data_IF_348097174810
#
_entry.id   IF_348097174810
#
_cell.length_a   1.000
_cell.length_b   1.000
_cell.length_c   1.000
_cell.angle_alpha   90.00
_cell.angle_beta   90.00
_cell.angle_gamma   90.00
#
_symmetry.space_group_name_H-M   'P 1'
#
loop_
_entity.id
_entity.type
_entity.pdbx_description
1 polymer ?
#
# COMPACT_ATOMS: atom_id res chain seq x y z
N UNK A 1 1.60 -5.12 -34.08
CA UNK A 1 1.10 -6.33 -33.39
C UNK A 1 -0.22 -5.29 -32.44
N UNK A 2 -1.31 -5.69 -32.47
CA UNK A 2 -2.17 -5.10 -31.72
C UNK A 2 -3.08 -6.22 -30.55
N UNK A 3 -2.85 -5.62 -29.50
CA UNK A 3 -3.31 -6.16 -28.21
C UNK A 3 -4.62 -5.94 -28.07
N UNK A 4 -5.82 -6.85 -28.14
CA UNK A 4 -7.02 -6.69 -27.73
C UNK A 4 -7.46 -7.27 -26.33
N UNK A 5 -8.08 -6.49 -25.73
CA UNK A 5 -8.24 -6.59 -24.51
C UNK A 5 -9.93 -6.76 -24.00
N UNK A 6 -10.49 -8.05 -23.65
CA UNK A 6 -11.79 -8.77 -23.16
C UNK A 6 -11.88 -8.61 -22.15
N UNK A 7 -12.76 -7.88 -21.53
CA UNK A 7 -13.24 -7.73 -20.07
C UNK A 7 -14.11 -9.13 -19.91
N UNK A 8 -13.89 -9.81 -18.72
CA UNK A 8 -14.94 -10.85 -18.44
C UNK A 8 -15.03 -10.64 -16.95
N UNK A 9 -15.53 -9.69 -16.33
CA UNK A 9 -16.15 -9.69 -15.32
C UNK A 9 -17.64 -10.12 -14.69
N UNK A 10 -18.12 -11.01 -15.41
CA UNK A 10 -18.47 -12.57 -15.43
C UNK A 10 -17.96 -13.61 -14.76
N UNK A 11 -16.87 -13.50 -14.80
CA UNK A 11 -16.54 -14.70 -14.79
C UNK A 11 -15.01 -14.92 -13.64
N UNK A 12 -15.35 -15.87 -12.69
CA UNK A 12 -14.97 -16.04 -11.72
C UNK A 12 -14.10 -17.42 -11.84
N UNK A 13 -12.66 -17.35 -12.08
CA UNK A 13 -11.38 -18.12 -11.75
C UNK A 13 -11.59 -18.87 -10.28
N UNK A 14 -11.25 -20.00 -10.32
CA UNK A 14 -11.85 -20.88 -8.79
C UNK A 14 -10.56 -20.71 -8.40
N UNK A 15 -9.18 -20.20 -8.66
CA UNK A 15 -7.75 -20.28 -8.38
C UNK A 15 -7.74 -19.15 -7.23
N UNK A 16 -8.06 -17.74 -8.14
CA UNK A 16 -7.98 -16.68 -7.59
C UNK A 16 -9.07 -15.23 -8.30
N UNK A 17 -10.02 -14.63 -7.76
CA UNK A 17 -10.57 -13.67 -8.45
C UNK A 17 -10.20 -12.99 -9.58
N UNK A 18 -8.10 -12.15 -9.36
CA UNK A 18 -7.95 -11.49 -10.46
C UNK A 18 -6.97 -12.40 -11.29
N UNK A 19 -7.84 -13.19 -11.94
CA UNK A 19 -7.06 -13.72 -13.33
C UNK A 19 -6.75 -13.07 -14.42
N UNK A 20 -6.23 -13.55 -15.32
CA UNK A 20 -5.74 -12.71 -16.31
C UNK A 20 -5.34 -14.01 -17.44
N UNK A 21 -5.72 -13.96 -18.75
CA UNK A 21 -5.22 -14.97 -19.51
C UNK A 21 -5.06 -14.03 -20.80
N UNK A 22 -3.65 -14.64 -21.63
CA UNK A 22 -2.92 -14.08 -22.41
C UNK A 22 -3.05 -14.89 -23.57
N UNK A 23 -3.19 -14.63 -24.71
CA UNK A 23 -3.18 -15.49 -25.73
C UNK A 23 -2.65 -14.91 -27.01
N UNK A 24 -2.21 -15.81 -28.09
CA UNK A 24 -1.33 -14.80 -29.10
C UNK A 24 -2.50 -15.66 -29.85
N UNK A 25 -3.34 -14.86 -30.93
CA UNK A 25 -3.93 -14.88 -32.17
C UNK A 25 -3.13 -14.68 -33.14
N UNK A 26 -2.98 -15.96 -34.12
CA UNK A 26 -2.52 -16.22 -35.64
C UNK A 26 -3.22 -15.27 -37.00
N UNK A 27 -2.87 -14.76 -37.97
CA UNK A 27 -4.15 -13.97 -38.86
C UNK A 27 -4.88 -14.93 -39.22
N UNK A 28 -4.68 -16.59 -39.17
CA UNK A 28 -5.76 -17.56 -39.41
C UNK A 28 -6.82 -17.55 -38.26
N UNK A 29 -6.47 -16.96 -37.90
CA UNK A 29 -7.40 -17.34 -36.19
C UNK A 29 -7.28 -18.62 -35.32
N UNK A 30 -6.11 -18.91 -35.76
CA UNK A 30 -5.57 -20.06 -34.67
C UNK A 30 -5.01 -19.61 -33.46
N UNK A 31 -5.45 -20.16 -31.93
CA UNK A 31 -4.65 -19.38 -30.74
C UNK A 31 -3.01 -20.80 -30.39
N UNK A 32 -2.18 -19.66 -31.09
CA UNK A 32 -1.02 -21.38 -30.65
C UNK A 32 -0.20 -21.17 -29.31
N UNK A 33 -0.84 -19.26 -28.14
CA UNK A 33 -0.09 -19.46 -27.02
C UNK A 33 -1.07 -19.91 -26.37
N UNK A 34 -1.72 -20.18 -25.13
CA UNK A 34 -2.28 -19.28 -23.97
C UNK A 34 -1.48 -19.50 -22.53
N UNK A 35 -1.43 -18.51 -21.73
CA UNK A 35 -0.97 -18.32 -20.13
C UNK A 35 -2.00 -18.02 -19.40
N UNK A 36 -1.80 -18.28 -18.45
CA UNK A 36 -3.03 -17.95 -17.09
C UNK A 36 -2.46 -17.45 -16.25
N UNK A 37 -2.65 -16.42 -15.66
CA UNK A 37 -1.53 -16.17 -14.53
C UNK A 37 -2.44 -15.08 -13.84
N UNK A 38 -2.35 -15.08 -12.45
CA UNK A 38 -3.18 -14.33 -11.16
C UNK A 38 -2.31 -13.44 -10.56
N UNK A 39 -3.05 -12.30 -10.38
CA UNK A 39 -2.58 -11.41 -9.46
C UNK A 39 -2.90 -11.47 -7.54
N UNK A 40 -1.78 -12.07 -7.17
CA UNK A 40 -2.19 -12.60 -5.93
C UNK A 40 -1.87 -11.39 -4.71
N UNK A 41 -1.51 -10.19 -4.52
CA UNK A 41 -1.72 -9.31 -4.29
C UNK A 41 -0.29 -8.70 -4.11
N UNK A 42 0.77 -7.48 -3.39
CA UNK A 42 1.53 -7.04 -2.77
C UNK A 42 2.87 -7.10 -4.42
N UNK A 43 1.81 -7.34 -5.76
CA UNK A 43 2.89 -7.68 -6.61
C UNK A 43 3.23 -8.81 -7.28
N UNK A 44 2.67 -9.85 -6.53
CA UNK A 44 2.96 -11.22 -6.77
C UNK A 44 2.03 -11.51 -7.42
N UNK A 45 2.81 -12.70 -8.52
CA UNK A 45 2.10 -13.40 -10.00
C UNK A 45 1.92 -15.03 -9.25
N UNK A 46 0.79 -15.66 -9.33
CA UNK A 46 1.12 -17.28 -9.21
C UNK A 46 0.28 -17.54 -10.04
N UNK A 47 0.59 -18.99 -11.01
CA UNK A 47 0.06 -19.85 -11.45
C UNK A 47 -0.94 -21.15 -11.19
N UNK A 48 -1.77 -21.35 -11.49
CA UNK A 48 -2.49 -22.73 -10.84
C UNK A 48 -1.84 -23.87 -10.75
N UNK A 49 -0.52 -24.08 -11.41
CA UNK A 49 0.48 -25.40 -11.46
C UNK A 49 1.52 -25.10 -10.30
N UNK A 50 1.33 -23.73 -10.24
CA UNK A 50 2.75 -23.08 -9.35
C UNK A 50 2.55 -24.80 -8.25
N UNK A 51 3.63 -25.09 -8.23
CA UNK A 51 3.88 -25.83 -6.74
C UNK A 51 3.85 -24.86 -5.93
N UNK A 52 3.16 -24.33 -4.55
CA UNK A 52 3.25 -23.47 -3.73
C UNK A 52 4.71 -23.54 -3.64
N UNK A 53 5.42 -22.45 -3.85
CA UNK A 53 6.38 -21.92 -3.89
C UNK A 53 6.98 -22.35 -2.75
N UNK A 54 7.53 -23.22 -2.16
CA UNK A 54 7.91 -23.46 -0.67
C UNK A 54 8.87 -21.53 -0.17
N UNK A 55 7.69 -21.08 0.41
CA UNK A 55 8.27 -19.79 0.83
C UNK A 55 8.85 -20.05 2.21
N UNK A 56 10.38 -20.03 1.88
CA UNK A 56 11.56 -20.08 2.97
C UNK A 56 10.90 -19.05 4.02
N UNK A 57 10.00 -19.85 5.31
CA UNK A 57 10.13 -19.23 6.23
C UNK A 57 11.29 -18.57 6.50
N UNK A 58 11.57 -17.68 6.71
CA UNK A 58 12.64 -16.70 6.91
C UNK A 58 12.14 -16.11 8.34
N UNK A 59 10.85 -15.43 8.71
CA UNK A 59 10.41 -15.15 10.18
C UNK A 59 10.10 -16.17 10.90
N UNK A 60 10.80 -16.44 11.96
CA UNK A 60 9.91 -18.03 13.18
C UNK A 60 8.92 -17.49 14.05
N UNK A 61 8.56 -15.88 14.71
CA UNK A 61 7.78 -14.96 14.92
C UNK A 61 6.97 -14.59 13.75
N UNK A 62 5.59 -14.91 14.10
CA UNK A 62 4.43 -14.20 12.78
C UNK A 62 3.79 -13.14 13.71
N UNK A 63 3.81 -13.23 15.18
CA UNK A 63 2.79 -11.77 16.09
C UNK A 63 3.89 -10.97 16.79
N UNK A 64 3.78 -9.45 16.20
CA UNK A 64 3.77 -8.79 16.76
C UNK A 64 4.22 -8.81 18.34
N UNK A 65 3.24 -9.43 19.06
CA UNK A 65 3.41 -9.00 20.53
C UNK A 65 4.97 -10.01 20.76
N UNK A 66 4.95 -11.19 20.11
CA UNK A 66 6.02 -12.35 20.08
C UNK A 66 7.13 -11.30 20.34
N UNK A 67 7.47 -10.51 18.92
CA UNK A 67 8.65 -9.96 18.28
C UNK A 67 8.69 -8.63 18.85
N UNK A 68 8.18 -8.15 19.68
CA UNK A 68 7.92 -7.25 20.77
C UNK A 68 9.03 -7.58 21.76
N UNK A 69 8.48 -8.96 22.18
CA UNK A 69 9.40 -9.41 23.93
C UNK A 69 10.31 -9.72 23.25
N UNK A 70 10.61 -10.63 21.91
CA UNK A 70 12.00 -10.69 21.49
C UNK A 70 13.13 -9.33 21.62
N UNK A 71 12.95 -8.71 21.20
CA UNK A 71 13.46 -7.43 20.97
C UNK A 71 13.87 -6.68 22.20
N UNK A 72 12.41 -6.53 23.66
CA UNK A 72 12.92 -6.19 25.02
C UNK A 72 13.98 -7.04 25.74
N UNK A 73 13.69 -8.05 25.15
CA UNK A 73 14.81 -9.21 26.50
C UNK A 73 16.01 -8.63 25.79
N UNK A 74 16.22 -8.07 24.66
CA UNK A 74 17.54 -8.33 24.07
C UNK A 74 18.11 -6.51 24.07
N UNK A 75 16.91 -6.15 24.21
CA UNK A 75 17.20 -4.31 24.27
C UNK A 75 17.61 -3.86 22.85
N UNK A 76 16.92 -4.09 22.05
CA UNK A 76 16.94 -3.79 20.78
C UNK A 76 15.80 -3.24 20.33
N UNK A 77 15.91 -2.53 19.18
CA UNK A 77 14.71 -2.16 17.53
C UNK A 77 14.02 -3.36 17.25
N UNK A 78 12.83 -2.95 16.61
CA UNK A 78 12.38 -3.90 15.51
C UNK A 78 12.81 -4.37 14.10
N UNK A 79 13.56 -3.41 13.72
CA UNK A 79 14.36 -3.87 13.16
C UNK A 79 15.69 -4.47 12.82
N UNK A 80 16.13 -4.75 14.35
CA UNK A 80 17.21 -5.68 14.43
C UNK A 80 16.65 -7.11 14.48
N UNK A 81 15.39 -7.18 15.04
CA UNK A 81 14.98 -8.64 14.31
C UNK A 81 14.52 -8.87 12.95
N UNK A 82 14.47 -8.01 12.23
CA UNK A 82 14.43 -7.87 10.77
C UNK A 82 16.11 -8.27 10.10
N UNK A 83 17.12 -7.59 10.67
CA UNK A 83 18.45 -8.26 10.50
C UNK A 83 18.89 -9.34 10.60
N UNK A 84 18.32 -10.05 12.06
CA UNK A 84 18.78 -11.15 12.53
C UNK A 84 17.70 -12.27 11.97
N UNK A 85 16.75 -12.15 11.01
CA UNK A 85 16.11 -13.28 10.27
C UNK A 85 16.70 -13.03 9.05
N UNK A 86 16.48 -12.36 8.30
CA UNK A 86 16.81 -11.34 6.87
C UNK A 86 18.49 -11.64 6.34
N UNK A 87 19.66 -11.33 7.34
CA UNK A 87 20.59 -11.44 7.36
C UNK A 87 21.12 -9.68 6.68
N UNK A 88 22.47 -9.21 6.56
CA UNK A 88 23.05 -8.38 6.64
C UNK A 88 22.62 -7.81 4.66
N UNK A 89 21.85 -9.18 4.20
CA UNK A 89 21.77 -8.44 2.32
C UNK A 89 20.94 -7.40 2.80
N UNK A 90 20.00 -7.50 3.48
CA UNK A 90 18.47 -6.76 3.75
C UNK A 90 18.62 -5.29 3.37
N UNK A 91 20.14 -4.90 3.83
CA UNK A 91 20.21 -3.69 3.96
C UNK A 91 20.46 -2.66 2.21
N UNK A 92 21.17 -3.54 1.50
CA UNK A 92 21.33 -3.24 -0.14
C UNK A 92 20.23 -2.96 -0.35
N UNK A 93 19.38 -4.38 -0.17
CA UNK A 93 17.53 -4.54 -1.06
C UNK A 93 16.95 -2.99 -0.09
N UNK A 94 16.94 -2.69 0.82
CA UNK A 94 16.26 -1.72 1.57
C UNK A 94 16.76 -0.70 1.20
N UNK A 95 18.25 -0.13 0.57
CA UNK A 95 18.55 1.15 0.01
C UNK A 95 17.97 1.39 -1.47
N UNK A 96 18.25 -0.05 -2.36
CA UNK A 96 17.53 0.13 -3.28
C UNK A 96 15.73 0.18 -3.51
N UNK A 97 15.20 -0.21 -2.40
CA UNK A 97 13.69 0.25 -2.64
C UNK A 97 13.62 2.15 -2.19
N UNK A 98 14.77 2.40 -1.10
CA UNK A 98 14.64 3.76 -0.53
C UNK A 98 15.03 4.41 -1.72
N UNK A 99 15.84 4.01 -2.98
CA UNK A 99 15.77 5.20 -4.12
C UNK A 99 14.66 4.84 -4.80
N UNK A 100 14.35 4.13 -5.14
CA UNK A 100 12.87 3.96 -5.97
C UNK A 100 11.32 4.88 -5.55
N UNK A 101 11.69 4.83 -4.27
CA UNK A 101 10.67 5.20 -3.38
C UNK A 101 10.83 7.28 -3.44
N UNK A 102 11.95 7.39 -3.75
CA UNK A 102 12.67 8.84 -3.45
C UNK A 102 12.25 9.16 -5.26
N UNK A 103 12.60 8.34 -6.18
CA UNK A 103 12.75 8.71 -7.61
C UNK A 103 11.27 8.75 -7.45
N UNK A 104 10.42 7.80 -7.11
CA UNK A 104 9.00 8.09 -7.49
C UNK A 104 8.67 9.44 -7.33
N UNK A 105 8.68 9.92 -5.98
CA UNK A 105 8.33 11.10 -5.85
C UNK A 105 8.34 12.36 -6.53
N UNK A 106 10.03 12.00 -6.06
CA UNK A 106 10.61 13.25 -7.15
C UNK A 106 9.76 13.36 -8.31
N UNK A 107 9.45 12.22 -9.34
CA UNK A 107 9.16 12.12 -10.78
C UNK A 107 8.11 12.36 -10.71
N UNK A 108 6.69 12.10 -10.12
CA UNK A 108 5.93 12.57 -9.48
C UNK A 108 5.38 13.66 -9.46
N UNK A 109 6.42 14.34 -8.68
CA UNK A 109 6.17 16.10 -8.39
C UNK A 109 6.57 17.14 -9.52
N UNK A 110 7.20 16.20 -10.50
CA UNK A 110 7.66 17.06 -12.01
C UNK A 110 6.64 17.10 -13.06
N UNK A 111 5.81 15.35 -12.93
CA UNK A 111 4.95 15.21 -14.11
C UNK A 111 3.93 15.57 -13.62
N UNK A 112 3.52 16.05 -14.87
CA UNK A 112 2.05 17.30 -15.32
C UNK A 112 1.05 16.36 -16.64
N UNK A 113 0.24 16.65 -16.51
CA UNK A 113 -0.93 16.23 -17.60
C UNK A 113 -2.07 15.20 -17.09
N UNK A 114 -2.84 14.58 -17.71
CA UNK A 114 -4.26 13.73 -17.25
C UNK A 114 -3.51 12.02 -17.26
N UNK A 115 -3.95 11.49 -16.41
CA UNK A 115 -3.75 10.31 -15.97
C UNK A 115 -4.36 9.76 -17.19
N UNK A 116 -3.75 8.16 -17.33
CA UNK A 116 -4.37 7.35 -18.60
C UNK A 116 -5.87 6.50 -17.95
N UNK A 117 -6.65 6.32 -19.05
CA UNK A 117 -7.98 5.85 -18.21
C UNK A 117 -9.11 6.92 -18.69
N UNK A 118 -10.33 6.62 -18.20
CA UNK A 118 -11.62 6.94 -18.68
C UNK A 118 -12.12 7.86 -18.01
N UNK A 119 -11.65 8.48 -16.95
CA UNK A 119 -12.00 9.42 -15.60
C UNK A 119 -10.91 10.77 -15.76
N UNK A 120 -10.38 10.61 -17.33
CA UNK A 120 -9.23 11.92 -17.38
C UNK A 120 -8.92 12.83 -16.38
N UNK A 121 -8.74 11.82 -15.19
CA UNK A 121 -8.04 12.98 -14.02
C UNK A 121 -6.85 13.75 -14.13
N UNK A 122 -6.68 14.88 -13.70
CA UNK A 122 -5.28 15.60 -14.29
C UNK A 122 -4.43 15.26 -12.97
N UNK A 123 -3.42 14.89 -12.97
CA UNK A 123 -2.27 14.96 -12.10
C UNK A 123 -2.12 16.21 -10.73
N UNK A 124 -2.32 16.31 -10.09
CA UNK A 124 -2.82 17.26 -8.95
C UNK A 124 -1.37 17.52 -7.92
N UNK A 125 -0.59 16.60 -7.90
CA UNK A 125 0.70 17.06 -7.30
C UNK A 125 1.55 17.79 -7.45
N UNK A 126 1.92 18.11 -8.61
CA UNK A 126 2.96 19.12 -8.84
C UNK A 126 2.38 20.34 -8.24
N UNK A 127 1.33 21.00 -8.36
CA UNK A 127 0.13 22.05 -8.12
C UNK A 127 0.25 22.05 -6.76
N UNK A 128 -0.29 20.28 -6.04
CA UNK A 128 -0.56 21.01 -4.41
C UNK A 128 1.33 21.14 -4.02
N UNK A 129 2.33 20.94 -4.13
CA UNK A 129 3.29 20.63 -3.67
C UNK A 129 3.58 22.31 -4.02
N UNK A 130 3.61 22.95 -4.94
CA UNK A 130 3.97 24.60 -5.42
C UNK A 130 2.80 25.35 -4.08
N UNK A 131 1.53 24.64 -3.82
CA UNK A 131 0.51 25.64 -3.34
C UNK A 131 1.03 25.40 -1.85
N UNK A 132 1.43 24.41 -1.69
CA UNK A 132 2.09 23.65 0.19
C UNK A 132 3.32 24.62 0.43
N UNK A 133 4.10 25.29 -0.54
CA UNK A 133 5.13 25.57 -0.63
C UNK A 133 4.87 27.20 0.34
N UNK A 134 3.63 27.66 -0.73
CA UNK A 134 3.78 29.11 -0.21
C UNK A 134 2.70 29.01 1.14
N UNK A 135 2.07 28.38 1.98
CA UNK A 135 1.65 28.16 3.39
C UNK A 135 2.38 28.18 4.60
N UNK A 136 1.86 28.63 5.57
CA UNK A 136 2.90 28.95 6.57
C UNK A 136 3.06 27.23 7.46
N UNK A 137 4.20 27.36 8.03
CA UNK A 137 4.76 26.33 8.47
C UNK A 137 3.72 24.81 8.57
N UNK A 138 2.82 25.13 9.60
CA UNK A 138 2.43 23.48 9.71
C UNK A 138 1.07 23.61 8.58
N UNK A 139 0.66 24.25 8.05
CA UNK A 139 -0.24 23.90 6.26
C UNK A 139 0.46 23.26 5.86
N UNK A 140 1.52 24.05 5.36
CA UNK A 140 2.81 23.36 4.38
C UNK A 140 3.39 22.40 4.45
N UNK A 141 3.77 21.68 6.22
CA UNK A 141 3.88 20.26 6.20
C UNK A 141 2.80 19.26 5.79
N UNK A 142 1.72 19.61 6.07
CA UNK A 142 0.34 18.31 5.77
C UNK A 142 0.44 18.69 3.98
N UNK A 143 0.23 19.84 3.67
CA UNK A 143 0.30 19.79 2.30
C UNK A 143 1.40 19.45 1.69
N UNK A 144 2.79 19.54 2.17
CA UNK A 144 3.77 18.13 1.56
C UNK A 144 3.42 17.20 1.37
N UNK A 145 3.24 16.63 2.64
CA UNK A 145 2.65 15.32 2.73
C UNK A 145 1.51 14.55 1.68
N UNK A 146 0.89 15.30 1.70
CA UNK A 146 -0.10 15.02 0.80
C UNK A 146 0.09 15.20 -0.82
N UNK A 147 1.16 16.31 -1.03
CA UNK A 147 1.46 15.98 -2.58
C UNK A 147 2.89 14.99 -2.67
N UNK A 148 3.49 14.76 -1.75
CA UNK A 148 4.49 13.40 -2.01
C UNK A 148 3.34 12.19 -2.18
N UNK A 149 2.41 11.93 -1.31
CA UNK A 149 1.37 10.47 -1.17
C UNK A 149 0.88 10.74 -2.99
N UNK A 150 0.36 12.05 -3.94
CA UNK A 150 -0.27 11.85 -4.58
C UNK A 150 0.71 11.62 -5.97
N UNK A 151 1.79 12.24 -5.59
CA UNK A 151 2.74 12.06 -6.73
C UNK A 151 2.79 10.52 -6.89
N UNK A 152 3.39 10.15 -5.92
CA UNK A 152 3.51 8.05 -6.07
C UNK A 152 2.58 7.31 -6.67
N UNK A 153 1.46 7.58 -5.93
CA UNK A 153 -0.01 7.49 -6.98
C UNK A 153 -0.30 8.02 -7.94
N UNK A 154 -0.17 9.01 -8.56
CA UNK A 154 0.44 9.46 -9.66
C UNK A 154 1.15 8.88 -10.66
N UNK A 155 2.31 8.45 -9.94
CA UNK A 155 3.21 7.35 -11.11
C UNK A 155 2.72 5.67 -11.54
N UNK A 156 2.26 5.76 -9.92
CA UNK A 156 1.63 4.15 -10.15
C UNK A 156 0.07 4.06 -11.26
N UNK A 157 -0.37 5.17 -11.19
CA UNK A 157 -1.57 5.22 -12.15
C UNK A 157 -0.92 5.75 -13.51
N UNK A 158 0.00 6.39 -13.87
CA UNK A 158 0.56 6.53 -15.09
C UNK A 158 1.41 5.12 -15.47
N UNK A 159 2.02 3.90 -14.86
CA UNK A 159 2.73 2.89 -15.77
C UNK A 159 4.34 3.57 -15.11
N UNK A 160 4.29 4.35 -14.11
CA UNK A 160 5.71 4.74 -13.49
C UNK A 160 6.60 3.73 -12.75
N UNK A 161 7.49 3.44 -12.47
CA UNK A 161 8.00 2.86 -11.30
C UNK A 161 7.87 3.19 -9.77
N UNK A 162 7.26 2.30 -9.22
CA UNK A 162 6.65 2.20 -8.14
C UNK A 162 7.37 1.29 -6.83
N UNK A 163 7.64 1.53 -5.52
CA UNK A 163 7.08 0.30 -4.52
C UNK A 163 5.73 0.02 -4.05
N UNK A 164 5.46 -1.54 -3.73
CA UNK A 164 4.44 -2.07 -3.41
C UNK A 164 4.91 -1.87 -1.73
N UNK A 165 3.39 -1.02 -1.09
CA UNK A 165 3.58 -1.16 0.32
C UNK A 165 2.76 -0.88 1.33
N UNK A 166 2.15 -1.84 1.64
CA UNK A 166 2.27 -3.13 0.66
C UNK A 166 2.14 -3.33 -0.50
N UNK A 167 0.98 -2.81 -1.39
CA UNK A 167 0.41 -2.62 -2.80
C UNK A 167 0.87 -1.56 -3.28
N UNK A 168 0.08 -1.69 -4.55
CA UNK A 168 0.05 -0.66 -5.84
C UNK A 168 -0.60 0.51 -5.36
N UNK A 169 -1.78 -0.39 -4.85
CA UNK A 169 -3.24 0.99 -4.93
C UNK A 169 -2.58 1.78 -3.25
N UNK A 170 -1.76 1.57 -2.25
CA UNK A 170 -1.63 2.10 -1.29
C UNK A 170 0.07 2.27 -1.15
N UNK A 171 0.62 2.66 -2.02
CA UNK A 171 1.88 3.05 -2.80
C UNK A 171 2.55 3.67 -2.03
N UNK A 172 1.55 5.31 -2.50
CA UNK A 172 1.95 6.41 -2.05
C UNK A 172 2.25 7.07 -0.60
N UNK A 173 1.88 5.81 0.53
CA UNK A 173 1.70 6.03 1.92
C UNK A 173 3.02 6.17 2.90
N UNK A 174 4.00 5.16 2.89
CA UNK A 174 5.41 5.04 3.16
C UNK A 174 6.03 5.71 2.68
N UNK A 175 6.37 5.82 1.45
CA UNK A 175 7.04 6.82 0.85
C UNK A 175 6.85 8.29 1.10
N UNK A 176 5.51 8.83 1.19
CA UNK A 176 5.43 9.97 1.41
C UNK A 176 5.62 10.45 2.75
N UNK A 177 5.61 9.55 3.90
CA UNK A 177 5.34 9.70 5.26
C UNK A 177 7.19 10.22 5.67
N UNK A 178 8.00 9.21 4.52
CA UNK A 178 9.10 8.77 5.08
C UNK A 178 10.09 10.11 4.17
N UNK A 179 9.77 10.03 3.07
CA UNK A 179 10.52 11.73 2.17
C UNK A 179 9.92 12.41 2.76
N UNK A 180 8.91 12.79 3.64
CA UNK A 180 8.72 14.06 4.33
C UNK A 180 9.41 14.36 5.87
N UNK A 181 9.71 13.21 6.14
CA UNK A 181 10.70 12.97 7.81
C UNK A 181 12.27 13.44 7.06
N UNK A 182 12.38 12.76 5.79
CA UNK A 182 13.84 12.63 5.94
C UNK A 182 13.92 14.13 5.00
N UNK A 183 13.19 15.09 4.82
CA UNK A 183 13.31 16.28 4.17
C UNK A 183 13.56 17.53 5.24
N UNK A 184 12.36 17.10 6.01
CA UNK A 184 12.00 18.29 7.49
C UNK A 184 12.65 18.26 8.35
N UNK A 185 12.98 16.58 8.62
CA UNK A 185 14.06 16.14 9.71
C UNK A 185 15.72 16.35 9.39
N UNK A 186 16.20 16.18 8.27
CA UNK A 186 17.18 15.79 7.77
C UNK A 186 18.12 14.31 8.41
N UNK A 187 17.35 13.62 8.60
CA UNK A 187 17.04 12.26 9.31
C UNK A 187 18.38 11.62 8.37
N UNK A 188 19.55 10.70 8.88
CA UNK A 188 20.10 9.72 8.07
C UNK A 188 18.99 8.58 7.67
N UNK A 189 19.67 8.55 6.33
CA UNK A 189 19.76 7.60 5.18
C UNK A 189 19.62 6.26 6.31
N UNK A 190 20.53 5.88 6.71
CA UNK A 190 20.70 4.40 7.40
C UNK A 190 19.49 4.87 8.33
N UNK A 191 19.02 5.66 9.22
CA UNK A 191 17.51 5.79 10.10
C UNK A 191 16.22 5.45 9.46
N UNK A 192 16.11 6.02 7.99
CA UNK A 192 15.34 5.65 6.95
C UNK A 192 15.36 4.55 6.43
N UNK A 193 16.38 3.38 6.10
CA UNK A 193 16.42 1.90 6.63
C UNK A 193 16.01 0.84 7.35
N UNK A 194 16.32 1.42 8.54
CA UNK A 194 15.93 1.31 9.67
C UNK A 194 14.03 1.25 9.82
N UNK A 195 13.92 2.72 9.44
CA UNK A 195 12.12 2.83 9.29
C UNK A 195 11.69 1.63 8.55
N UNK A 196 12.36 1.61 7.31
CA UNK A 196 11.51 0.88 6.28
C UNK A 196 11.63 -0.71 6.73
N UNK A 197 13.01 -1.14 7.13
CA UNK A 197 12.55 -2.60 7.87
C UNK A 197 11.64 -2.90 8.97
N UNK A 198 11.42 -1.53 9.74
CA UNK A 198 10.44 -1.53 10.88
C UNK A 198 8.77 -1.66 10.14
N UNK A 199 8.81 -0.36 9.09
CA UNK A 199 7.14 -1.04 8.09
C UNK A 199 7.54 -2.18 7.65
N UNK A 200 8.21 -2.79 6.69
CA UNK A 200 8.31 -3.95 6.43
C UNK A 200 7.47 -4.98 7.24
N UNK A 201 8.11 -5.21 8.43
CA UNK A 201 8.17 -6.23 9.57
C UNK A 201 6.14 -5.81 9.30
N UNK A 202 5.98 -5.19 9.99
CA UNK A 202 4.20 -4.63 10.01
C UNK A 202 3.23 -5.34 9.17
N UNK A 203 4.07 -4.89 7.87
CA UNK A 203 3.33 -5.33 7.01
C UNK A 203 3.34 -6.91 6.78
N UNK A 204 4.47 -7.53 6.74
CA UNK A 204 4.55 -8.68 7.00
C UNK A 204 4.24 -9.43 7.74
N UNK A 205 3.87 -8.73 9.13
CA UNK A 205 2.96 -9.94 10.13
C UNK A 205 1.51 -9.57 9.89
N UNK A 206 0.90 -9.02 8.97
CA UNK A 206 -0.74 -7.92 8.61
C UNK A 206 -0.55 -9.56 7.82
N UNK A 207 0.22 -9.69 6.47
CA UNK A 207 0.17 -10.79 5.63
C UNK A 207 -0.02 -12.28 5.90
N UNK A 208 0.94 -12.55 7.24
CA UNK A 208 0.86 -13.14 7.81
C UNK A 208 -0.02 -13.44 8.31
N UNK A 209 -0.60 -13.09 9.51
CA UNK A 209 -1.91 -13.47 9.84
C UNK A 209 -3.15 -13.16 9.36
N UNK A 210 -3.08 -12.38 8.08
CA UNK A 210 -4.97 -11.90 7.22
C UNK A 210 -4.36 -11.95 6.08
N UNK A 211 -3.97 -10.59 5.52
CA UNK A 211 -4.32 -10.49 4.21
C UNK A 211 -3.65 -9.15 3.71
N UNK A 212 -3.19 -8.76 3.08
CA UNK A 212 -2.86 -7.65 2.12
C UNK A 212 -3.45 -7.14 0.70
N UNK A 213 -4.70 -7.77 0.68
CA UNK A 213 -5.20 -7.57 -1.18
C UNK A 213 -6.21 -6.97 -0.23
N UNK A 214 -7.11 -6.38 -1.11
CA UNK A 214 -7.96 -5.27 -1.70
C UNK A 214 -9.05 -6.03 -2.02
N UNK A 215 -8.29 -7.44 -2.85
CA UNK A 215 -9.77 -8.36 -3.47
C UNK A 215 -10.43 -9.31 -2.14
N UNK A 216 -9.26 -9.36 -0.87
CA UNK A 216 -9.74 -10.25 0.13
C UNK A 216 -10.12 -9.79 0.98
N UNK A 217 -9.77 -8.43 1.65
CA UNK A 217 -10.04 -7.89 2.47
C UNK A 217 -10.73 -5.96 2.15
N UNK A 218 -11.04 -6.32 1.57
CA UNK A 218 -10.98 -4.74 0.91
C UNK A 218 -10.19 -3.80 1.29
N UNK A 219 -10.06 -2.35 1.08
CA UNK A 219 -8.99 -1.26 1.23
C UNK A 219 -8.46 -1.45 2.62
N UNK A 220 -8.90 -1.79 3.99
CA UNK A 220 -8.63 -2.09 5.06
C UNK A 220 -7.06 -2.52 5.23
N UNK A 221 -7.08 -3.75 3.99
CA UNK A 221 -5.69 -4.83 4.21
C UNK A 221 -4.45 -3.85 3.21
N UNK A 222 -5.16 -3.04 2.24
CA UNK A 222 -4.06 -2.01 1.62
C UNK A 222 -3.61 -0.93 2.65
N UNK A 223 -4.53 0.31 2.06
CA UNK A 223 -4.54 1.39 2.58
C UNK A 223 -4.18 1.41 4.42
N UNK A 224 -4.72 0.91 4.83
CA UNK A 224 -5.22 0.44 6.19
C UNK A 224 -3.36 0.08 6.60
N UNK A 225 -3.23 -1.47 6.33
CA UNK A 225 -1.75 -1.42 6.75
C UNK A 225 -0.64 -0.56 6.72
N UNK A 226 -0.61 -0.09 5.06
CA UNK A 226 0.26 1.00 4.59
C UNK A 226 -0.05 2.34 5.43
N UNK A 227 -0.96 2.55 6.38
CA UNK A 227 -1.02 3.84 7.17
C UNK A 227 -0.10 2.98 8.81
N UNK A 228 -0.39 1.84 8.87
CA UNK A 228 0.64 0.88 10.15
C UNK A 228 1.35 0.76 10.11
N UNK A 229 2.16 0.17 8.80
CA UNK A 229 3.42 0.58 8.38
C UNK A 229 4.03 1.94 8.44
N UNK A 230 3.43 2.95 7.83
CA UNK A 230 4.10 3.84 7.76
C UNK A 230 3.90 5.09 9.37
N UNK A 231 3.12 4.53 10.31
CA UNK A 231 3.10 5.18 11.38
C UNK A 231 4.02 4.79 12.36
N UNK A 232 4.21 3.14 12.09
CA UNK A 232 5.46 2.58 13.03
C UNK A 232 6.71 3.18 12.79
N UNK A 233 6.80 3.16 11.00
CA UNK A 233 8.09 4.07 10.65
C UNK A 233 8.50 5.34 10.86
N UNK A 234 7.70 6.32 11.63
CA UNK A 234 7.22 7.70 11.68
C UNK A 234 7.73 7.41 13.18
N UNK A 235 7.32 6.51 14.11
CA UNK A 235 7.30 7.10 15.33
C UNK A 235 8.31 6.35 15.80
N UNK A 236 8.87 5.32 15.40
CA UNK A 236 10.65 4.85 14.99
C UNK A 236 11.26 6.25 14.82
N UNK A 237 11.17 6.36 13.54
CA UNK A 237 12.33 8.00 13.47
C UNK A 237 12.13 9.60 14.54
N UNK A 238 10.66 8.88 15.25
CA UNK A 238 10.59 10.16 16.47
C UNK A 238 11.23 10.09 17.49
N UNK A 239 11.79 8.87 17.66
CA UNK A 239 12.30 7.84 18.92
C UNK A 239 11.25 7.22 19.70
N UNK A 240 10.42 6.64 19.27
CA UNK A 240 9.48 5.84 20.27
C UNK A 240 10.32 4.56 20.56
N UNK A 241 9.03 4.07 21.54
CA UNK A 241 10.06 3.07 22.19
C UNK A 241 9.03 1.41 20.93
N UNK A 242 9.72 0.35 21.80
CA UNK A 242 8.80 -0.93 20.81
C UNK A 242 7.36 -0.85 21.02
N UNK A 243 6.53 -0.52 22.54
CA UNK A 243 5.46 -0.64 22.61
C UNK A 243 4.32 0.52 22.21
N UNK A 244 5.68 2.33 21.64
CA UNK A 244 4.83 3.43 21.12
C UNK A 244 4.94 2.96 19.56
N UNK A 245 5.74 2.50 18.82
CA UNK A 245 6.29 2.03 17.58
C UNK A 245 4.80 1.35 17.17
N UNK A 246 4.76 0.10 17.63
CA UNK A 246 3.43 -1.21 18.17
C UNK A 246 2.09 -0.16 18.15
N UNK A 247 1.68 0.44 19.22
CA UNK A 247 0.65 1.58 19.43
C UNK A 247 0.06 2.44 17.71
N UNK A 248 1.26 3.04 17.49
CA UNK A 248 1.55 3.94 16.57
C UNK A 248 0.71 2.98 15.31
N UNK A 249 1.59 1.29 14.93
CA UNK A 249 0.97 0.76 13.69
C UNK A 249 -0.59 0.19 14.19
N UNK A 250 -1.07 -0.44 15.51
CA UNK A 250 -2.06 -0.47 15.82
C UNK A 250 -3.37 0.77 15.53
N UNK A 251 -3.13 1.63 16.30
CA UNK A 251 -3.95 2.78 15.30
C UNK A 251 -4.25 3.09 14.07
N UNK A 252 -2.97 3.19 13.33
CA UNK A 252 -2.89 3.43 11.90
C UNK A 252 -4.04 2.05 11.25
N UNK A 253 -4.08 0.79 11.40
CA UNK A 253 -5.12 -0.27 10.99
C UNK A 253 -6.12 -0.29 11.80
N UNK A 254 -6.83 -0.03 12.66
CA UNK A 254 -7.65 0.25 13.54
C UNK A 254 -8.56 0.91 13.08
N UNK A 255 -7.90 2.53 13.18
CA UNK A 255 -8.83 3.12 12.05
C UNK A 255 -9.22 3.18 10.60
N UNK A 256 -9.12 2.04 10.04
CA UNK A 256 -9.31 1.82 8.63
C UNK A 256 -10.25 0.53 8.67
N UNK A 257 -10.47 0.24 9.91
CA UNK A 257 -11.51 -1.37 9.50
C UNK A 257 -12.60 -0.77 9.07
N UNK A 258 -13.23 -1.63 8.27
CA UNK A 258 -14.54 -1.19 7.45
C UNK A 258 -14.04 -0.83 5.90
N UNK A 259 -13.04 -0.49 5.49
CA UNK A 259 -12.86 0.15 4.44
C UNK A 259 -12.99 -0.40 3.27
N UNK A 260 -14.24 -0.17 2.28
CA UNK A 260 -14.33 -0.82 1.01
C UNK A 260 -13.13 -0.29 0.29
N UNK A 261 -12.72 -1.81 -0.63
CA UNK A 261 -12.46 -1.92 -2.07
C UNK A 261 -12.98 -1.69 -3.58
N UNK A 262 -13.52 -0.70 -3.77
CA UNK A 262 -14.79 0.08 -5.00
C UNK A 262 -14.17 1.35 -5.83
N UNK A 263 -13.28 0.93 -7.00
CA UNK A 263 -12.42 1.84 -7.34
C UNK A 263 -13.07 2.11 -8.51
N UNK A 264 -14.01 3.02 -9.35
CA UNK A 264 -14.19 4.05 -9.87
C UNK A 264 -13.58 3.33 -11.41
N UNK A 265 -14.57 2.93 -12.43
CA UNK A 265 -13.92 1.92 -13.25
C UNK A 265 -13.17 1.48 -13.62
N UNK A 266 -12.40 0.79 -11.94
CA UNK A 266 -11.51 -0.14 -11.95
C UNK A 266 -10.17 0.34 -11.85
N UNK A 267 -10.44 1.62 -11.79
CA UNK A 267 -9.15 2.29 -11.95
C UNK A 267 -8.32 2.74 -10.60
N UNK A 268 -6.86 2.83 -10.14
CA UNK A 268 -6.60 2.96 -9.27
C UNK A 268 -6.20 4.44 -8.97
N UNK A 269 -7.47 5.00 -8.85
CA UNK A 269 -7.05 6.88 -8.95
C UNK A 269 -8.20 7.24 -8.56
N UNK A 270 -9.30 6.80 -8.47
CA UNK A 270 -10.76 7.15 -7.22
C UNK A 270 -11.07 6.32 -6.75
N UNK A 271 -11.17 6.13 -5.02
CA UNK A 271 -10.79 7.24 -4.52
C UNK A 271 -9.09 6.91 -3.84
N UNK A 272 -8.39 5.82 -4.44
CA UNK A 272 -7.41 5.59 -4.32
C UNK A 272 -6.12 6.61 -3.77
N UNK A 273 -6.05 7.53 -4.64
CA UNK A 273 -4.81 8.62 -5.20
C UNK A 273 -5.05 9.16 -3.92
N UNK A 274 -6.50 9.61 -3.28
CA UNK A 274 -6.57 10.70 -2.15
C UNK A 274 -6.32 9.64 -1.07
N UNK A 275 -7.04 8.80 -0.86
CA UNK A 275 -6.69 7.99 0.55
C UNK A 275 -5.51 7.58 0.60
N UNK A 276 -4.67 7.71 -0.17
CA UNK A 276 -2.90 7.58 0.10
C UNK A 276 -2.58 8.53 1.03
N UNK A 277 -3.05 9.85 0.22
CA UNK A 277 -2.55 11.31 0.98
C UNK A 277 -2.98 11.29 2.28
N UNK A 278 -4.72 10.77 2.70
CA UNK A 278 -5.34 11.16 3.91
C UNK A 278 -4.57 10.05 4.94
N UNK A 279 -4.05 8.65 4.31
CA UNK A 279 -3.55 7.50 5.31
C UNK A 279 -2.09 7.86 5.46
N UNK A 280 -1.14 8.67 4.80
CA UNK A 280 0.06 9.21 4.99
C UNK A 280 0.35 10.56 6.14
N UNK A 281 -0.51 11.38 6.16
CA UNK A 281 -1.08 12.20 6.81
C UNK A 281 -1.42 11.86 8.09
N UNK A 282 -2.50 10.74 8.31
CA UNK A 282 -2.82 10.28 9.31
C UNK A 282 -2.13 9.21 9.85
N UNK A 283 -0.72 8.31 9.29
CA UNK A 283 0.13 7.92 9.98
C UNK A 283 0.92 8.81 10.72
N UNK A 284 1.61 10.18 10.43
CA UNK A 284 2.54 11.09 11.20
C UNK A 284 1.59 11.60 12.34
N UNK A 285 0.07 11.92 12.03
CA UNK A 285 -0.52 12.28 13.30
C UNK A 285 -0.66 11.27 14.58
N UNK A 286 -0.65 10.28 14.32
CA UNK A 286 -1.15 8.55 14.91
C UNK A 286 0.21 8.06 15.71
N UNK A 287 1.54 8.40 14.86
CA UNK A 287 2.73 8.31 15.17
C UNK A 287 2.96 9.61 16.40
N UNK A 288 2.71 10.45 16.33
CA UNK A 288 2.86 11.28 17.28
C UNK A 288 2.27 11.67 18.30
N UNK A 289 0.84 10.97 18.50
CA UNK A 289 -0.10 10.25 19.26
C UNK A 289 0.28 9.28 20.48
N UNK A 290 0.93 8.39 19.36
CA UNK A 290 1.68 7.24 20.00
C UNK A 290 2.90 7.72 20.88
N UNK A 291 3.53 8.91 20.52
CA UNK A 291 4.77 9.31 22.10
C UNK A 291 4.20 10.04 22.65
N UNK A 292 2.65 10.85 22.69
CA UNK A 292 2.19 11.04 23.95
C UNK A 292 1.81 10.24 25.20
N UNK A 293 1.62 8.91 24.54
CA UNK A 293 0.77 8.16 25.80
C UNK A 293 1.76 7.01 25.56
N UNK A 294 2.97 6.93 25.18
CA UNK A 294 3.97 5.91 25.09
C UNK A 294 3.36 4.26 24.98
N UNK A 295 1.97 3.89 24.55
CA UNK A 295 1.44 2.70 24.19
C UNK A 295 1.05 1.52 25.52
N UNK A 296 1.72 2.38 26.79
CA UNK A 296 1.45 1.13 27.71
C UNK A 296 -0.11 1.01 28.62
N UNK A 297 -1.17 2.01 28.15
CA UNK A 297 -2.09 1.76 28.86
C UNK A 297 -3.36 1.22 27.55
N UNK A 298 -3.01 0.77 26.58
CA UNK A 298 -3.58 0.54 25.21
C UNK A 298 -4.29 -0.93 25.58
N UNK A 299 -5.61 -1.25 25.04
CA UNK A 299 -6.37 -2.05 25.45
C UNK A 299 -6.20 -3.36 24.58
N UNK A 300 -6.03 -2.75 22.83
CA UNK A 300 -6.21 -3.86 22.20
C UNK A 300 -4.96 -3.91 21.66
N UNK A 301 -3.86 -5.11 20.98
CA UNK A 301 -2.90 -4.98 20.45
C UNK A 301 -3.14 -4.76 18.54
N UNK A 302 -1.89 -4.28 17.57
CA UNK A 302 -2.07 -4.77 16.37
C UNK A 302 -2.56 -6.13 15.93
N UNK A 303 -1.58 -7.23 16.50
CA UNK A 303 -2.63 -8.33 16.52
C UNK A 303 -3.84 -9.27 16.29
N UNK A 304 -4.41 -8.67 17.48
CA UNK A 304 -5.91 -8.47 17.57
C UNK A 304 -6.59 -7.69 16.30
N UNK A 305 -6.02 -6.42 15.85
CA UNK A 305 -6.44 -5.50 14.97
C UNK A 305 -6.61 -6.12 13.69
N UNK A 306 -5.47 -7.11 13.63
CA UNK A 306 -5.17 -7.49 12.25
C UNK A 306 -6.34 -9.09 11.90
N UNK A 307 -6.78 -9.48 13.08
CA UNK A 307 -7.66 -10.68 12.74
C UNK A 307 -8.89 -9.99 13.03
N UNK A 308 -9.44 -8.48 13.29
CA UNK A 308 -10.75 -8.48 13.14
C UNK A 308 -10.36 -8.19 11.90
N UNK A 309 -9.21 -7.14 11.59
CA UNK A 309 -9.06 -6.77 9.99
C UNK A 309 -9.62 -8.50 9.17
N UNK A 310 -9.00 -9.32 9.42
CA UNK A 310 -9.48 -10.21 8.39
C UNK A 310 -10.96 -10.83 8.55
N UNK A 311 -11.39 -10.74 9.67
CA UNK A 311 -12.81 -11.03 9.86
C UNK A 311 -13.67 -9.76 9.02
N UNK A 312 -13.68 -8.69 9.45
CA UNK A 312 -14.45 -7.36 8.65
C UNK A 312 -14.06 -7.94 7.23
N UNK A 313 -12.91 -8.21 6.64
CA UNK A 313 -12.86 -8.46 5.33
C UNK A 313 -13.90 -10.14 4.89
N UNK A 314 -13.87 -11.03 5.82
CA UNK A 314 -14.95 -12.26 5.42
C UNK A 314 -16.08 -11.85 5.23
N UNK A 315 -16.62 -10.94 6.55
CA UNK A 315 -17.81 -10.56 6.66
C UNK A 315 -18.58 -9.63 5.51
N UNK A 316 -17.90 -8.31 4.48
CA UNK A 316 -17.62 -7.94 3.77
C UNK A 316 -18.06 -8.28 2.34
N UNK A 317 -19.31 -8.11 1.92
CA UNK A 317 -19.09 -8.49 0.36
C UNK A 317 -18.85 -8.38 -0.68
N UNK A 318 -18.22 -9.70 -1.14
CA UNK A 318 -17.58 -9.92 -2.43
C UNK A 318 -17.73 -8.06 -3.46
N UNK A 319 -18.98 -7.42 -3.62
CA UNK A 319 -19.25 -6.30 -4.34
C UNK A 319 -18.26 -5.14 -4.29
N UNK A 320 -17.51 -5.48 -2.77
CA UNK A 320 -17.09 -3.94 -2.21
C UNK A 320 -15.58 -4.43 -2.17
N UNK A 321 -14.55 -5.41 -2.96
CA UNK A 321 -13.75 -6.21 -3.21
C UNK A 321 -13.39 -6.01 -4.51
N UNK A 322 -12.81 -4.88 -4.75
CA UNK A 322 -11.90 -4.36 -5.89
C UNK A 322 -12.79 -5.05 -7.50
N UNK A 323 -14.74 -5.24 -7.11
CA UNK A 323 -14.92 -5.49 -8.64
C UNK A 323 -15.97 -4.49 -9.15
N UNK A 324 -15.49 -3.49 -8.59
CA UNK A 324 -16.17 -2.04 -9.43
C UNK A 324 -17.72 -2.14 -9.34
N UNK A 325 -18.61 -3.27 -9.07
CA UNK A 325 -20.09 -3.52 -8.95
C UNK A 325 -20.92 -3.04 -7.88
N UNK A 326 -20.12 -2.38 -7.01
CA UNK A 326 -20.92 -1.57 -5.75
C UNK A 326 -20.49 -0.06 -5.17
N UNK A 327 -20.91 0.42 -4.09
CA UNK A 327 -19.90 1.59 -4.15
C UNK A 327 -19.88 3.02 -4.57
N UNK A 328 -18.91 3.95 -4.57
CA UNK A 328 -18.95 5.02 -5.22
C UNK A 328 -18.62 4.52 -7.07
N UNK A 329 -17.67 3.04 -7.56
CA UNK A 329 -18.06 2.81 -9.07
C UNK A 329 -19.23 2.91 -9.46
N UNK A 330 -20.28 2.47 -8.86
CA UNK A 330 -21.66 2.39 -9.27
C UNK A 330 -22.52 4.25 -9.33
N UNK A 331 -22.22 4.49 -8.07
CA UNK A 331 -22.75 6.29 -8.28
C UNK A 331 -22.68 6.73 -9.14
N UNK A 332 -21.14 7.05 -10.01
CA UNK A 332 -20.55 7.73 -11.04
C UNK A 332 -21.33 7.37 -12.31
N UNK A 333 -21.64 5.66 -12.76
CA UNK A 333 -22.22 5.00 -13.55
C UNK A 333 -23.60 5.83 -13.67
N UNK A 334 -24.15 5.71 -12.40
CA UNK A 334 -25.70 6.37 -12.81
C UNK A 334 -26.20 7.81 -12.47
N UNK A 335 -24.80 8.37 -12.91
CA UNK A 335 -24.83 9.93 -13.08
C UNK A 335 -24.90 10.45 -14.65
N UNK A 336 -24.67 9.36 -15.19
CA UNK A 336 -25.06 9.32 -17.07
C UNK A 336 -23.54 10.07 -17.58
N UNK A 337 -22.94 9.68 -17.49
CA UNK A 337 -21.78 9.98 -18.91
C UNK A 337 -22.09 8.62 -19.66
N UNK A 338 -22.34 8.52 -20.49
CA UNK A 338 -21.78 7.20 -21.29
C UNK A 338 -20.27 6.67 -21.31
N UNK A 339 -20.11 6.25 -20.49
CA UNK A 339 -18.98 5.66 -19.92
C UNK A 339 -18.52 4.50 -21.76
N UNK A 340 -18.10 4.25 -22.64
CA UNK A 340 -17.57 3.26 -23.02
C UNK A 340 -16.94 2.71 -22.15
N UNK A 341 -16.37 1.59 -21.78
CA UNK A 341 -15.60 0.99 -20.94
C UNK A 341 -14.66 0.02 -22.16
N UNK A 342 -13.24 1.39 -22.30
CA UNK A 342 -12.15 0.74 -22.69
C UNK A 342 -11.22 0.68 -21.45
N UNK A 343 -10.84 0.03 -21.16
CA UNK A 343 -9.91 -0.11 -20.05
C UNK A 343 -8.39 0.00 -20.60
N UNK A 344 -7.68 0.61 -19.91
CA UNK A 344 -6.18 0.90 -20.42
C UNK A 344 -5.14 0.23 -18.84
N UNK A 345 -4.40 -0.56 -18.98
CA UNK A 345 -3.79 -1.70 -18.50
C UNK A 345 -2.87 -0.67 -17.48
N UNK A 346 -2.63 -1.47 -15.81
CA UNK A 346 -1.80 -0.88 -14.98
C UNK A 346 -0.95 -1.88 -14.75
#
# INVERSE_FOLDING_TARGET
HRTHIIWRPDVFLPFHPNGMKFEVEHSDGIVSDAWTVYSVGGGALAEENDEATTSHEVYELDHLNDIMDWCAQRGVDYWNYVEACEGPEIWTYLAEVWEVMKSAVERGLEHEGVLPGELHLQRKAPRYYIKAKGYGANLQSRGLVFSYALAVSEENAGGGQIVTAPTCGSCGVVPAVLYHIYKSRQISETRILHALATAGLIGNVAKTLASISGAEAGCQAEVGVACAMAAAAANYCFGGSLASVEYAAEMGLEHHLGMTCDPICGLVQIPCIERNGIAAEKALKLATLALLEDGTDKKVSLDEVIQTMLQTGRDMKSTYKETSLAGLAITLQKKAVPVSVRVVEC
#
